data_IF_934154632449
#
_entry.id   IF_934154632449
#
_cell.length_a   1.000
_cell.length_b   1.000
_cell.length_c   1.000
_cell.angle_alpha   90.00
_cell.angle_beta   90.00
_cell.angle_gamma   90.00
#
_symmetry.space_group_name_H-M   'P 1'
#
loop_
_entity.id
_entity.type
_entity.pdbx_description
1 polymer ?
#
# COMPACT_ATOMS: atom_id res chain seq x y z
N UNK A 1 19.97 19.50 14.92
CA UNK A 1 19.48 19.43 16.87
C UNK A 1 17.88 19.91 16.68
N UNK A 2 17.38 21.17 15.75
CA UNK A 2 15.88 21.05 16.37
C UNK A 2 14.92 20.41 15.36
N UNK A 3 15.14 19.93 14.32
CA UNK A 3 13.98 18.76 13.64
C UNK A 3 14.20 17.68 14.22
N UNK A 4 15.18 17.49 14.70
CA UNK A 4 15.12 15.86 15.42
C UNK A 4 14.62 15.87 16.93
N UNK A 5 15.24 17.32 17.54
CA UNK A 5 13.59 16.90 19.04
C UNK A 5 12.43 17.09 18.61
N UNK A 6 11.99 18.15 17.80
CA UNK A 6 10.58 18.70 17.13
C UNK A 6 9.96 17.05 16.77
N UNK A 7 10.46 16.18 15.88
CA UNK A 7 9.73 15.20 15.10
C UNK A 7 9.95 13.74 16.37
N UNK A 8 10.88 14.24 17.09
CA UNK A 8 11.36 13.12 18.82
C UNK A 8 9.52 13.36 19.59
N UNK A 9 9.35 14.86 19.80
CA UNK A 9 8.04 15.42 20.91
C UNK A 9 7.12 15.34 19.96
N UNK A 10 6.69 15.16 18.33
CA UNK A 10 5.43 15.07 17.81
C UNK A 10 5.59 13.36 17.93
N UNK A 11 6.29 12.89 18.06
CA UNK A 11 6.11 10.78 17.82
C UNK A 11 5.63 10.85 19.65
N UNK A 12 6.33 10.94 20.39
CA UNK A 12 6.36 10.99 21.96
C UNK A 12 4.79 11.74 22.04
N UNK A 13 4.46 12.90 21.63
CA UNK A 13 2.90 13.13 22.12
C UNK A 13 1.83 12.44 21.52
N UNK A 14 2.48 12.01 20.25
CA UNK A 14 1.63 10.72 19.67
C UNK A 14 1.27 9.51 20.54
N UNK A 15 2.21 8.92 21.19
CA UNK A 15 2.38 7.96 22.34
C UNK A 15 1.33 8.26 23.37
N UNK A 16 1.43 9.29 23.82
CA UNK A 16 1.36 9.64 25.38
C UNK A 16 -0.55 9.87 25.25
N UNK A 17 -0.68 10.41 23.84
CA UNK A 17 -2.30 11.07 23.79
C UNK A 17 -3.36 9.57 23.23
N UNK A 18 -1.97 8.51 23.07
CA UNK A 18 -2.67 6.82 22.67
C UNK A 18 -3.43 7.09 21.64
N UNK A 19 -2.77 7.82 20.27
CA UNK A 19 -2.69 7.46 19.30
C UNK A 19 -2.42 6.43 18.31
N UNK A 20 -1.46 6.31 18.88
CA UNK A 20 -0.61 4.89 18.69
C UNK A 20 0.12 3.48 19.79
N UNK A 21 0.32 3.02 19.62
CA UNK A 21 1.24 2.22 20.67
C UNK A 21 2.63 2.49 20.41
N UNK A 22 3.23 3.19 19.28
CA UNK A 22 4.23 3.28 19.26
C UNK A 22 4.46 3.23 17.57
N UNK A 23 5.43 4.13 17.69
CA UNK A 23 6.02 4.65 16.39
C UNK A 23 7.33 4.92 15.80
N UNK A 24 7.75 4.76 14.41
CA UNK A 24 9.09 4.85 13.84
C UNK A 24 8.88 5.87 12.45
N UNK A 25 10.13 6.89 12.46
CA UNK A 25 9.58 8.06 11.37
C UNK A 25 11.35 7.84 10.75
N UNK A 26 11.37 7.58 9.76
CA UNK A 26 12.41 8.18 8.82
C UNK A 26 12.60 9.01 7.76
N UNK A 27 13.58 9.85 7.64
CA UNK A 27 13.92 11.00 6.81
C UNK A 27 14.88 10.58 6.10
N UNK A 28 14.81 10.38 4.57
CA UNK A 28 16.25 10.47 3.86
C UNK A 28 16.44 11.35 2.72
N UNK A 29 16.74 11.75 2.22
CA UNK A 29 17.64 12.79 1.09
C UNK A 29 18.64 12.67 1.07
N UNK A 30 19.25 12.63 -0.63
CA UNK A 30 19.74 12.54 -1.49
C UNK A 30 20.54 10.93 -0.84
N UNK A 31 19.96 10.03 -0.85
CA UNK A 31 21.07 8.66 -0.52
C UNK A 31 21.09 8.48 1.12
N UNK A 32 21.12 9.88 1.78
CA UNK A 32 21.50 9.66 3.15
C UNK A 32 20.37 9.50 3.90
N UNK A 33 20.74 8.77 5.15
CA UNK A 33 19.97 9.67 6.46
C UNK A 33 20.06 10.81 6.62
N UNK A 34 18.85 11.52 7.10
CA UNK A 34 18.66 13.03 7.32
C UNK A 34 18.23 12.58 9.06
N UNK A 35 17.18 11.64 9.08
CA UNK A 35 16.66 12.16 10.57
C UNK A 35 16.15 10.82 10.86
N UNK A 36 16.43 10.25 12.11
CA UNK A 36 15.84 8.82 12.21
C UNK A 36 14.90 9.56 13.79
N UNK A 37 14.21 9.13 14.14
CA UNK A 37 13.18 9.11 15.51
C UNK A 37 11.93 7.90 15.67
N UNK A 38 11.84 7.42 16.97
CA UNK A 38 11.36 6.72 17.22
C UNK A 38 10.84 6.84 18.59
N UNK A 39 8.91 6.48 19.23
CA UNK A 39 8.72 6.52 20.52
C UNK A 39 7.91 5.40 21.03
N UNK A 40 7.57 5.04 21.84
CA UNK A 40 6.51 3.70 22.26
C UNK A 40 6.91 2.23 22.39
N UNK A 41 6.16 1.78 22.15
CA UNK A 41 5.80 0.53 22.41
C UNK A 41 5.75 -0.36 21.09
N UNK A 42 6.48 -1.69 20.76
CA UNK A 42 5.70 -2.78 19.50
C UNK A 42 4.98 -3.44 20.39
N UNK A 43 5.36 -3.68 21.25
CA UNK A 43 3.92 -4.40 22.21
C UNK A 43 3.86 -4.07 23.86
N UNK A 44 2.78 -3.54 23.72
CA UNK A 44 2.59 -3.35 25.50
C UNK A 44 2.29 -3.68 26.36
N UNK A 45 1.78 -5.35 26.28
CA UNK A 45 1.61 -6.20 27.08
C UNK A 45 2.70 -7.28 27.35
N UNK A 46 4.32 -6.83 26.76
CA UNK A 46 5.44 -7.43 27.44
C UNK A 46 6.02 -6.19 27.47
N UNK A 47 5.77 -5.15 27.43
CA UNK A 47 6.52 -3.82 27.79
C UNK A 47 8.34 -3.80 26.41
N UNK A 48 7.88 -4.40 25.26
CA UNK A 48 8.61 -4.41 24.30
C UNK A 48 8.55 -3.13 23.22
N UNK A 49 9.40 -2.21 23.58
CA UNK A 49 10.20 -0.72 22.71
C UNK A 49 10.04 -1.39 21.18
N UNK A 50 9.77 -0.31 20.46
CA UNK A 50 9.97 0.38 19.09
C UNK A 50 11.54 -0.11 18.50
N UNK A 51 11.70 -0.79 18.11
CA UNK A 51 13.45 -0.47 17.80
C UNK A 51 13.21 -0.51 16.14
N UNK A 52 14.75 -0.03 15.88
CA UNK A 52 15.19 0.44 14.39
C UNK A 52 14.89 -0.92 13.27
N UNK A 53 14.77 -2.04 13.86
CA UNK A 53 14.50 -3.26 12.81
C UNK A 53 13.14 -4.17 13.22
N UNK A 54 12.32 -3.21 13.42
CA UNK A 54 10.74 -3.23 14.13
C UNK A 54 10.15 -3.93 12.52
N UNK A 55 9.42 -5.36 12.54
CA UNK A 55 9.06 -5.52 11.63
C UNK A 55 7.25 -4.95 11.74
N UNK A 56 6.77 -4.21 10.66
CA UNK A 56 5.47 -3.46 10.50
C UNK A 56 4.19 -4.53 9.63
N UNK A 57 3.30 -4.12 9.86
CA UNK A 57 1.98 -4.63 9.03
C UNK A 57 2.48 -3.38 7.99
N UNK A 58 2.77 -3.60 6.58
CA UNK A 58 2.15 -2.76 5.74
C UNK A 58 0.95 -1.99 4.91
N UNK A 59 -0.10 -3.19 5.31
CA UNK A 59 -1.34 -3.39 4.27
C UNK A 59 -1.25 -2.51 3.28
N UNK A 60 -1.54 -1.12 2.67
CA UNK A 60 -1.78 -0.75 1.35
C UNK A 60 -0.38 0.09 0.64
N UNK A 61 0.46 -0.26 2.01
CA UNK A 61 1.60 0.50 1.58
C UNK A 61 2.41 -0.53 0.70
N UNK A 62 1.85 -2.03 0.75
CA UNK A 62 2.48 -3.08 -0.65
C UNK A 62 1.96 -2.78 -2.13
N UNK A 63 0.76 -1.57 -2.39
CA UNK A 63 0.74 -1.58 -3.29
C UNK A 63 1.50 -0.99 -4.42
N UNK A 64 2.57 0.30 -3.96
CA UNK A 64 3.28 0.58 -5.09
C UNK A 64 4.32 -0.21 -5.15
N UNK A 65 4.89 -1.82 -4.66
CA UNK A 65 5.52 -2.75 -4.82
C UNK A 65 5.14 -3.38 -5.87
N UNK A 66 4.02 -3.63 -5.64
CA UNK A 66 2.88 -4.60 -6.39
C UNK A 66 2.80 -3.86 -8.18
N UNK A 67 2.93 -2.37 -7.68
CA UNK A 67 2.73 -1.67 -9.20
C UNK A 67 4.27 -2.08 -9.77
N UNK A 68 5.36 -1.85 -9.21
CA UNK A 68 6.30 -2.13 -9.95
C UNK A 68 6.95 -3.28 -10.38
N UNK A 69 6.02 -4.47 -9.49
CA UNK A 69 6.17 -6.16 -9.99
C UNK A 69 5.27 -6.24 -11.21
N UNK A 70 4.05 -5.42 -11.78
CA UNK A 70 3.54 -5.47 -12.72
C UNK A 70 4.21 -4.51 -13.97
N UNK A 71 4.77 -3.54 -13.62
CA UNK A 71 5.85 -2.90 -14.85
C UNK A 71 6.83 -3.64 -14.95
N UNK A 72 7.71 -4.60 -14.31
CA UNK A 72 8.64 -5.44 -14.68
C UNK A 72 8.24 -6.44 -15.81
N UNK A 73 7.21 -6.70 -15.44
CA UNK A 73 6.60 -7.76 -16.69
C UNK A 73 6.24 -6.87 -18.21
N UNK A 74 5.84 -5.67 -17.72
CA UNK A 74 5.45 -4.39 -19.03
C UNK A 74 6.86 -4.63 -19.79
N UNK A 75 8.01 -3.93 -19.34
CA UNK A 75 9.26 -4.11 -19.54
C UNK A 75 9.63 -5.24 -20.20
N UNK A 76 9.58 -6.40 -19.61
CA UNK A 76 9.93 -7.38 -20.54
C UNK A 76 9.13 -7.73 -21.75
N UNK A 77 7.86 -7.06 -22.40
CA UNK A 77 7.28 -7.35 -23.25
C UNK A 77 6.10 -8.60 -22.55
N UNK A 78 5.92 -9.10 -21.46
CA UNK A 78 5.20 -10.74 -21.26
C UNK A 78 3.83 -10.04 -20.60
N UNK A 79 3.31 -8.84 -20.35
CA UNK A 79 2.49 -7.95 -20.87
C UNK A 79 1.96 -6.85 -21.51
N UNK A 80 0.73 -6.48 -21.82
CA UNK A 80 0.15 -5.06 -22.28
C UNK A 80 -0.75 -4.36 -21.59
N UNK A 81 -0.57 -3.61 -20.99
CA UNK A 81 -1.67 -2.19 -20.03
C UNK A 81 -2.93 -2.14 -20.71
N UNK A 82 -2.44 -2.40 -21.90
CA UNK A 82 -4.45 -2.47 -22.93
C UNK A 82 -4.82 -4.04 -22.37
N UNK A 83 -4.27 -5.31 -22.27
CA UNK A 83 -5.06 -6.60 -21.99
C UNK A 83 -6.42 -6.42 -21.04
N UNK A 84 -7.00 -7.45 -21.30
CA UNK A 84 -7.92 -7.50 -20.51
C UNK A 84 -7.54 -8.28 -19.40
N UNK A 85 -8.06 -8.18 -18.38
CA UNK A 85 -7.56 -9.01 -17.12
C UNK A 85 -8.18 -10.14 -17.23
N UNK A 86 -9.31 -10.57 -18.20
CA UNK A 86 -9.64 -12.10 -18.33
C UNK A 86 -8.80 -12.83 -19.30
N UNK A 87 -7.77 -12.40 -19.86
CA UNK A 87 -6.52 -13.60 -20.35
C UNK A 87 -5.90 -13.74 -19.70
N UNK A 88 -5.92 -13.17 -18.35
CA UNK A 88 -5.08 -13.84 -17.24
C UNK A 88 -6.20 -14.82 -16.33
N UNK A 89 -6.91 -13.95 -15.74
CA UNK A 89 -7.87 -14.78 -14.98
C UNK A 89 -9.62 -14.95 -15.93
N UNK A 90 -9.63 -16.07 -15.92
CA UNK A 90 -10.86 -16.46 -16.30
C UNK A 90 -12.18 -16.00 -15.88
N UNK A 91 -12.18 -16.43 -14.52
CA UNK A 91 -13.23 -15.28 -13.53
C UNK A 91 -14.03 -14.24 -14.17
N UNK A 92 -13.03 -12.93 -14.85
CA UNK A 92 -13.22 -11.92 -15.74
C UNK A 92 -13.42 -12.19 -17.08
N UNK A 93 -13.99 -13.43 -18.14
CA UNK A 93 -14.57 -13.06 -19.14
C UNK A 93 -16.03 -12.63 -19.43
N UNK A 94 -16.64 -12.76 -18.32
CA UNK A 94 -18.32 -12.24 -18.59
C UNK A 94 -18.59 -11.12 -17.61
N UNK A 95 -17.94 -10.17 -17.58
CA UNK A 95 -17.87 -9.09 -16.35
C UNK A 95 -19.77 -8.73 -16.45
N UNK A 96 -19.96 -8.48 -15.04
CA UNK A 96 -20.94 -7.24 -14.80
C UNK A 96 -20.79 -6.49 -13.88
N UNK A 97 -21.88 -5.33 -14.21
CA UNK A 97 -21.98 -4.74 -13.30
C UNK A 97 -23.47 -4.24 -12.35
N UNK A 98 -23.15 -3.79 -11.45
CA UNK A 98 -24.46 -3.53 -10.44
C UNK A 98 -24.67 -2.15 -10.01
N UNK A 99 -25.35 -1.53 -10.43
CA UNK A 99 -25.73 -0.16 -10.01
C UNK A 99 -26.17 0.18 -8.54
N UNK A 100 -26.77 1.04 -8.57
CA UNK A 100 -26.91 1.43 -6.58
C UNK A 100 -28.23 0.97 -6.42
N UNK A 101 -29.10 0.43 -6.89
CA UNK A 101 -30.29 0.10 -7.05
C UNK A 101 -30.55 -1.54 -7.26
N UNK A 102 -29.24 -2.39 -7.26
CA UNK A 102 -28.75 -3.50 -7.43
C UNK A 102 -28.93 -4.53 -8.91
N UNK A 103 -29.53 -3.75 -9.42
CA UNK A 103 -29.66 -4.32 -11.30
C UNK A 103 -28.08 -4.33 -12.09
N UNK A 104 -28.29 -5.44 -12.27
CA UNK A 104 -26.95 -6.25 -12.71
C UNK A 104 -27.38 -6.33 -14.45
N UNK A 105 -26.07 -6.00 -15.08
CA UNK A 105 -26.20 -5.95 -16.22
C UNK A 105 -24.84 -6.21 -16.82
N UNK A 106 -24.67 -6.51 -18.15
CA UNK A 106 -23.66 -6.78 -18.78
C UNK A 106 -22.73 -5.74 -18.86
N UNK A 107 -21.07 -5.68 -18.18
CA UNK A 107 -20.30 -5.11 -18.16
C UNK A 107 -19.90 -4.84 -20.09
N UNK A 108 -19.32 -3.92 -20.67
CA UNK A 108 -18.95 -3.43 -22.07
C UNK A 108 -17.95 -4.33 -22.50
N UNK A 109 -16.94 -4.89 -21.76
CA UNK A 109 -15.94 -5.26 -21.37
C UNK A 109 -14.91 -5.96 -20.22
N UNK A 110 -14.04 -6.83 -20.35
CA UNK A 110 -13.21 -6.74 -18.86
C UNK A 110 -12.10 -5.78 -18.49
N UNK A 111 -12.14 -5.40 -17.58
CA UNK A 111 -10.88 -4.54 -16.81
C UNK A 111 -9.70 -4.46 -17.94
N UNK A 112 -8.92 -3.16 -18.26
CA UNK A 112 -7.82 -3.34 -18.72
C UNK A 112 -6.47 -3.39 -17.35
N UNK A 113 -5.47 -3.49 -17.63
CA UNK A 113 -4.18 -3.91 -16.56
C UNK A 113 -4.02 -2.47 -16.14
N UNK A 114 -4.27 -1.45 -17.41
CA UNK A 114 -4.14 0.17 -16.47
C UNK A 114 -5.11 0.81 -15.78
N UNK A 115 -6.18 -0.21 -15.72
CA UNK A 115 -7.70 0.36 -15.11
C UNK A 115 -7.44 -0.14 -13.70
N UNK A 116 -6.38 -1.23 -13.62
CA UNK A 116 -6.54 -2.32 -12.53
C UNK A 116 -5.17 -1.35 -11.57
N UNK A 117 -4.06 -0.91 -12.33
CA UNK A 117 -3.17 0.18 -11.61
C UNK A 117 -3.93 1.64 -11.31
N UNK A 118 -5.02 2.16 -11.87
CA UNK A 118 -5.70 3.81 -11.91
C UNK A 118 -6.32 3.22 -11.04
N UNK A 119 -7.03 2.28 -10.46
CA UNK A 119 -8.04 2.01 -9.60
C UNK A 119 -9.74 2.32 -9.94
N UNK A 120 -9.72 2.22 -11.39
CA UNK A 120 -10.90 2.50 -12.32
C UNK A 120 -11.33 1.29 -13.00
N UNK A 121 -10.62 -0.06 -12.43
CA UNK A 121 -11.35 -1.56 -12.95
C UNK A 121 -13.13 -0.99 -12.35
N UNK A 122 -13.22 -0.82 -11.63
CA UNK A 122 -14.52 -1.02 -10.84
C UNK A 122 -14.81 -2.12 -9.82
N UNK A 123 -13.53 -3.04 -9.51
CA UNK A 123 -14.07 -3.48 -8.60
C UNK A 123 -14.23 -3.09 -6.88
N UNK A 124 -14.11 -3.67 -6.29
CA UNK A 124 -15.07 -3.45 -4.82
C UNK A 124 -13.85 -4.27 -3.58
N UNK A 125 -13.98 -2.87 -2.14
CA UNK A 125 -13.60 -4.04 -1.55
C UNK A 125 -15.00 -4.50 -0.79
N UNK A 126 -14.90 -5.31 0.27
CA UNK A 126 -16.03 -5.13 1.52
C UNK A 126 -16.70 -4.27 1.66
N UNK A 127 -17.84 -3.55 1.20
CA UNK A 127 -18.58 -2.59 1.57
C UNK A 127 -20.29 -2.27 1.70
N UNK A 128 -20.91 -1.90 2.30
CA UNK A 128 -22.47 -2.09 1.98
C UNK A 128 -23.26 -1.38 1.13
N UNK A 129 -22.62 -0.74 -0.27
CA UNK A 129 -22.95 -0.91 -1.45
C UNK A 129 -23.36 -2.01 -1.96
N UNK A 130 -23.52 -1.94 -2.81
CA UNK A 130 -24.34 -3.35 -3.69
C UNK A 130 -23.04 -4.08 -4.68
N UNK A 131 -22.18 -3.41 -5.01
CA UNK A 131 -20.66 -3.98 -5.18
C UNK A 131 -19.94 -4.70 -3.93
N UNK A 132 -19.79 -3.97 -3.02
CA UNK A 132 -19.11 -4.36 -2.06
C UNK A 132 -19.91 -5.59 -1.04
N UNK A 133 -21.39 -5.85 -1.31
CA UNK A 133 -21.53 -7.19 -0.59
C UNK A 133 -21.29 -8.08 -1.17
N UNK A 134 -21.50 -7.82 -2.38
CA UNK A 134 -20.96 -9.22 -3.61
C UNK A 134 -19.34 -9.47 -3.16
N UNK A 135 -18.52 -8.19 -2.93
CA UNK A 135 -17.34 -8.66 -2.70
C UNK A 135 -17.08 -9.43 -1.06
N UNK A 136 -17.83 -8.89 -0.30
CA UNK A 136 -17.98 -9.62 1.01
C UNK A 136 -18.38 -11.07 1.37
N UNK A 137 -18.61 -11.33 0.42
CA UNK A 137 -19.02 -12.50 0.54
C UNK A 137 -17.98 -13.77 0.07
N UNK A 138 -17.42 -13.16 -0.84
CA UNK A 138 -16.30 -13.48 -1.21
C UNK A 138 -14.94 -13.82 0.01
N UNK A 139 -15.16 -12.30 0.20
CA UNK A 139 -14.19 -12.16 1.56
C UNK A 139 -14.31 -13.05 3.11
N UNK A 140 -15.49 -13.19 2.51
CA UNK A 140 -16.24 -13.72 4.08
C UNK A 140 -15.91 -15.47 3.97
N UNK A 141 -16.18 -16.32 2.81
CA UNK A 141 -15.60 -17.48 2.45
C UNK A 141 -14.37 -17.35 2.36
N UNK A 142 -13.22 -16.42 2.23
CA UNK A 142 -11.85 -16.78 2.70
C UNK A 142 -11.41 -16.38 4.34
N UNK A 143 -12.25 -15.72 4.96
CA UNK A 143 -12.07 -15.43 6.36
C UNK A 143 -11.99 -17.19 6.75
N UNK A 144 -12.81 -17.65 6.44
CA UNK A 144 -13.68 -18.97 7.19
C UNK A 144 -12.86 -20.06 6.90
N UNK A 145 -12.08 -19.86 5.62
CA UNK A 145 -10.95 -20.96 5.17
C UNK A 145 -9.74 -20.73 6.28
N UNK A 146 -9.43 -19.72 6.09
CA UNK A 146 -7.97 -19.21 6.95
C UNK A 146 -8.29 -19.63 8.13
N UNK A 147 -9.30 -19.63 8.69
CA UNK A 147 -9.71 -19.76 10.41
C UNK A 147 -9.43 -21.16 10.50
N UNK A 148 -9.99 -21.85 9.39
CA UNK A 148 -10.30 -23.60 9.52
C UNK A 148 -8.54 -24.25 9.49
N UNK A 149 -7.37 -22.80 9.35
CA UNK A 149 -6.45 -23.71 9.48
C UNK A 149 -5.47 -23.70 7.96
N UNK A 150 -6.81 -23.47 6.54
CA UNK A 150 -6.33 -23.37 5.27
C UNK A 150 -6.15 -21.98 4.72
N UNK A 151 -7.16 -21.99 2.94
CA UNK A 151 -6.58 -20.79 2.99
C UNK A 151 -6.58 -20.59 1.07
N UNK A 152 -7.08 -19.97 0.50
CA UNK A 152 -7.78 -20.05 -1.03
C UNK A 152 -6.43 -19.39 -1.18
N UNK A 153 -5.97 -20.30 -2.57
CA UNK A 153 -4.64 -19.66 -3.32
C UNK A 153 -4.95 -17.91 -3.92
N UNK A 154 -3.90 -16.98 -4.39
CA UNK A 154 -4.07 -15.89 -4.91
C UNK A 154 -4.90 -15.85 -5.99
N UNK A 155 -4.54 -16.76 -7.04
CA UNK A 155 -5.30 -16.79 -8.21
C UNK A 155 -7.19 -17.63 -8.48
N UNK A 156 -6.91 -18.59 -7.36
CA UNK A 156 -8.30 -18.63 -7.09
C UNK A 156 -8.90 -17.50 -6.48
N UNK A 157 -8.27 -16.59 -5.72
CA UNK A 157 -9.26 -16.26 -4.87
C UNK A 157 -9.95 -14.64 -6.08
N UNK A 158 -8.71 -14.32 -6.40
CA UNK A 158 -9.15 -13.08 -7.52
C UNK A 158 -10.04 -13.67 -8.58
N UNK A 159 -10.12 -14.85 -9.34
CA UNK A 159 -11.20 -15.43 -10.30
C UNK A 159 -12.43 -15.42 -9.45
N UNK A 160 -12.47 -15.87 -8.12
CA UNK A 160 -13.71 -15.82 -7.25
C UNK A 160 -14.60 -14.73 -7.22
N UNK A 161 -13.58 -13.24 -6.91
CA UNK A 161 -13.81 -12.03 -7.15
C UNK A 161 -14.19 -11.15 -8.19
N UNK A 162 -13.54 -11.71 -9.71
CA UNK A 162 -13.97 -11.48 -10.83
C UNK A 162 -15.24 -12.17 -11.69
N UNK A 163 -15.72 -13.13 -10.67
CA UNK A 163 -17.22 -13.36 -11.35
C UNK A 163 -18.66 -12.90 -10.31
N UNK A 164 -17.78 -11.54 -9.69
CA UNK A 164 -18.71 -10.46 -8.88
C UNK A 164 -19.13 -9.34 -10.01
N UNK A 165 -20.12 -8.74 -9.86
CA UNK A 165 -20.55 -7.82 -10.42
C UNK A 165 -19.28 -6.58 -9.98
N UNK A 166 -18.57 -5.63 -11.13
CA UNK A 166 -17.95 -4.39 -10.92
C UNK A 166 -19.57 -3.26 -10.36
N UNK A 167 -18.46 -2.77 -9.92
CA UNK A 167 -19.05 -1.05 -9.58
C UNK A 167 -19.70 0.12 -10.47
N UNK A 168 -19.02 -0.34 -11.43
CA UNK A 168 -19.26 0.59 -12.74
C UNK A 168 -18.89 -0.21 -14.02
N UNK A 169 -18.79 0.82 -15.13
CA UNK A 169 -18.28 0.51 -16.14
C UNK A 169 -16.91 0.70 -16.62
N UNK A 170 -15.75 -0.40 -16.30
CA UNK A 170 -14.73 -0.32 -16.63
C UNK A 170 -14.08 0.96 -17.28
N UNK A 171 -13.30 2.43 -16.29
CA UNK A 171 -12.80 3.30 -17.13
C UNK A 171 -13.53 4.39 -16.82
N UNK A 172 -14.62 4.32 -15.90
CA UNK A 172 -15.82 5.33 -16.20
C UNK A 172 -15.47 6.31 -14.76
N UNK A 173 -15.13 5.66 -13.60
CA UNK A 173 -15.07 5.81 -12.26
C UNK A 173 -13.84 5.75 -11.55
N UNK A 174 -13.35 6.22 -10.31
CA UNK A 174 -12.65 6.19 -9.81
C UNK A 174 -13.11 5.15 -8.18
N UNK A 175 -12.38 4.56 -7.94
CA UNK A 175 -13.05 3.76 -6.74
C UNK A 175 -11.48 2.95 -6.43
N UNK A 176 -11.34 2.81 -4.92
CA UNK A 176 -10.15 2.72 -4.18
C UNK A 176 -10.43 0.94 -3.90
N UNK A 177 -10.54 0.05 -4.01
CA UNK A 177 -10.48 -1.46 -4.52
C UNK A 177 -9.25 -2.35 -4.31
N UNK A 178 -9.94 -3.89 -4.94
CA UNK A 178 -8.92 -5.02 -4.88
C UNK A 178 -8.09 -5.15 -6.10
N UNK A 179 -8.15 -3.85 -6.75
CA UNK A 179 -7.23 -3.99 -7.75
C UNK A 179 -5.99 -4.07 -7.96
N UNK A 180 -5.07 -4.34 -6.83
CA UNK A 180 -3.28 -4.42 -6.31
C UNK A 180 -3.54 -5.93 -6.06
N UNK A 181 -4.78 -6.59 -5.72
CA UNK A 181 -4.92 -8.24 -5.47
C UNK A 181 -4.89 -8.59 -6.60
N UNK A 182 -5.39 -8.03 -7.52
CA UNK A 182 -5.85 -8.83 -8.97
C UNK A 182 -4.77 -8.79 -9.86
N UNK A 183 -3.78 -7.80 -9.41
CA UNK A 183 -2.66 -7.79 -10.47
C UNK A 183 -2.11 -8.35 -9.50
N UNK A 184 -1.54 -8.62 -8.46
CA UNK A 184 -0.90 -9.75 -8.33
C UNK A 184 -0.87 -11.03 -8.29
N UNK A 185 -2.07 -11.13 -8.61
CA UNK A 185 -2.40 -12.49 -9.21
C UNK A 185 -2.55 -12.72 -10.58
N UNK A 186 -2.32 -11.88 -11.23
CA UNK A 186 -1.62 -11.52 -12.63
C UNK A 186 0.07 -11.92 -12.85
N UNK A 187 0.63 -11.16 -12.13
CA UNK A 187 2.37 -11.45 -11.99
C UNK A 187 2.32 -12.93 -11.47
N UNK A 188 1.40 -13.26 -10.69
CA UNK A 188 1.43 -15.33 -10.74
C UNK A 188 1.04 -15.60 -11.77
N UNK A 189 0.52 -15.46 -12.30
CA UNK A 189 -0.23 -16.33 -13.96
C UNK A 189 0.72 -16.29 -14.76
N UNK A 190 1.63 -15.08 -14.81
CA UNK A 190 2.64 -14.47 -16.04
C UNK A 190 4.00 -15.21 -15.89
N UNK A 191 4.47 -14.88 -14.53
CA UNK A 191 5.70 -15.24 -14.00
C UNK A 191 5.51 -17.22 -14.02
N UNK A 192 5.06 -17.60 -13.58
CA UNK A 192 4.77 -18.97 -13.27
C UNK A 192 5.05 -19.20 -11.82
N UNK A 193 5.64 -18.25 -10.74
CA UNK A 193 5.89 -18.05 -9.96
C UNK A 193 4.94 -18.03 -8.69
N UNK A 194 4.71 -18.14 -7.57
CA UNK A 194 4.03 -17.34 -6.47
C UNK A 194 4.25 -15.59 -6.45
N UNK A 195 3.34 -14.96 -5.77
CA UNK A 195 3.47 -13.57 -6.29
C UNK A 195 4.34 -13.42 -5.28
N UNK A 196 4.82 -13.70 -3.93
CA UNK A 196 6.10 -13.60 -2.94
C UNK A 196 7.40 -13.74 -3.73
N UNK A 197 7.12 -14.97 -3.97
CA UNK A 197 8.44 -15.79 -4.63
C UNK A 197 8.85 -15.05 -5.98
N UNK A 198 8.07 -14.40 -6.45
CA UNK A 198 8.62 -13.07 -8.26
C UNK A 198 8.90 -11.77 -7.24
N UNK A 199 8.21 -10.85 -5.98
CA UNK A 199 8.79 -10.01 -5.47
C UNK A 199 10.15 -10.24 -4.89
N UNK A 200 10.42 -11.82 -4.19
CA UNK A 200 11.50 -11.68 -3.87
C UNK A 200 12.78 -11.61 -4.48
N UNK A 201 12.47 -12.48 -5.44
CA UNK A 201 13.54 -12.71 -6.48
C UNK A 201 13.99 -11.20 -7.72
N UNK A 202 12.73 -10.65 -7.46
CA UNK A 202 13.12 -9.64 -8.63
C UNK A 202 13.49 -7.98 -8.30
N UNK A 203 12.65 -8.23 -6.79
CA UNK A 203 12.26 -7.01 -6.03
C UNK A 203 13.48 -7.17 -4.76
N UNK A 204 12.72 -7.57 -4.02
CA UNK A 204 13.44 -8.00 -2.63
C UNK A 204 14.79 -7.83 -2.56
N UNK A 205 15.23 -9.59 -2.94
CA UNK A 205 16.42 -9.57 -3.04
C UNK A 205 17.59 -8.61 -3.85
N UNK A 206 17.48 -7.82 -4.89
CA UNK A 206 18.10 -7.12 -5.55
C UNK A 206 17.80 -5.71 -4.38
N UNK A 207 16.98 -5.69 -3.75
CA UNK A 207 16.96 -4.18 -3.16
C UNK A 207 17.03 -4.19 -1.62
N UNK A 208 17.87 -5.45 -1.20
CA UNK A 208 18.26 -6.30 0.16
C UNK A 208 17.11 -6.70 1.28
N UNK A 209 16.30 -5.83 0.97
CA UNK A 209 14.60 -5.98 1.80
C UNK A 209 14.51 -7.13 2.45
N UNK A 210 15.31 -7.75 3.57
CA UNK A 210 15.66 -9.06 4.08
C UNK A 210 14.12 -9.39 4.71
N UNK A 211 13.90 -8.43 5.47
CA UNK A 211 12.46 -8.24 6.19
C UNK A 211 11.11 -8.24 5.75
N UNK A 212 10.90 -8.25 4.43
CA UNK A 212 9.89 -7.71 3.55
C UNK A 212 9.37 -8.83 2.80
N UNK A 213 8.01 -9.76 3.40
CA UNK A 213 7.53 -10.46 3.03
C UNK A 213 6.25 -10.63 3.18
N UNK A 214 4.92 -11.58 2.64
CA UNK A 214 3.55 -11.47 3.42
C UNK A 214 3.79 -12.87 4.37
N UNK A 215 4.52 -12.94 5.09
CA UNK A 215 5.01 -13.72 6.50
C UNK A 215 5.88 -13.23 6.91
N UNK A 216 5.82 -13.33 8.78
CA UNK A 216 7.10 -13.59 9.78
C UNK A 216 7.59 -14.65 9.86
N UNK A 217 8.48 -14.92 9.93
CA UNK A 217 9.23 -16.56 10.61
C UNK A 217 9.60 -16.89 11.28
N UNK A 218 9.48 -18.15 12.27
CA UNK A 218 9.65 -17.79 13.74
C UNK A 218 10.66 -17.01 14.05
N UNK A 219 12.27 -17.11 13.86
CA UNK A 219 13.39 -16.74 14.22
C UNK A 219 12.85 -14.73 14.12
N UNK A 220 11.97 -14.36 13.27
CA UNK A 220 12.10 -13.06 13.39
C UNK A 220 10.84 -12.53 14.12
N UNK A 221 10.07 -12.85 14.92
CA UNK A 221 8.61 -12.55 15.94
C UNK A 221 9.16 -11.74 16.73
N UNK A 222 9.98 -12.13 17.48
CA UNK A 222 10.42 -10.62 18.37
C UNK A 222 10.49 -9.16 17.87
N UNK A 223 10.28 -9.44 16.63
CA UNK A 223 10.77 -7.93 16.05
C UNK A 223 9.07 -7.08 15.62
N UNK A 224 8.32 -8.39 15.63
CA UNK A 224 7.29 -8.01 14.97
C UNK A 224 6.26 -7.14 15.86
N UNK A 225 6.00 -6.05 15.29
CA UNK A 225 5.08 -5.33 16.22
C UNK A 225 3.69 -5.61 16.12
N UNK A 226 2.89 -5.76 17.68
CA UNK A 226 1.30 -5.74 17.55
C UNK A 226 1.09 -4.72 17.08
N UNK A 227 -0.11 -5.54 16.89
CA UNK A 227 -1.33 -4.53 16.16
C UNK A 227 -2.16 -4.06 16.90
N UNK A 228 -3.16 -2.72 17.02
CA UNK A 228 -3.68 -1.84 18.43
C UNK A 228 -4.64 -1.79 17.55
N UNK A 229 -6.06 -1.65 17.90
CA UNK A 229 -7.26 -1.06 17.80
C UNK A 229 -7.63 0.15 19.11
N UNK A 230 -8.03 1.42 18.73
CA UNK A 230 -8.14 2.24 19.40
C UNK A 230 -9.86 2.48 20.09
N UNK A 231 -10.25 2.03 21.24
CA UNK A 231 -11.51 2.18 21.39
C UNK A 231 -11.38 3.57 22.89
N UNK A 232 -12.68 3.36 23.34
CA UNK A 232 -12.93 4.27 24.72
C UNK A 232 -11.73 3.84 25.73
N UNK A 233 -11.65 2.83 25.79
CA UNK A 233 -10.61 2.62 26.84
C UNK A 233 -9.25 2.70 26.85
N UNK A 234 -8.99 3.10 25.43
CA UNK A 234 -7.62 3.51 25.07
C UNK A 234 -7.16 2.37 24.11
N UNK A 235 -5.81 1.91 24.04
CA UNK A 235 -5.52 0.89 22.68
C UNK A 235 -5.37 -0.56 23.47
N UNK A 236 -5.84 -1.36 22.61
CA UNK A 236 -6.59 -2.98 23.07
C UNK A 236 -5.51 -3.29 21.91
N UNK A 237 -5.12 -4.94 22.14
CA UNK A 237 -4.64 -5.93 21.11
C UNK A 237 -5.55 -6.35 20.34
N UNK A 238 -5.30 -6.12 18.51
CA UNK A 238 -5.94 -6.14 17.69
C UNK A 238 -5.97 -7.76 17.19
N UNK A 239 -6.69 -8.69 17.18
CA UNK A 239 -6.26 -10.06 16.67
C UNK A 239 -7.51 -11.01 15.76
N UNK A 240 -7.79 -9.24 15.02
CA UNK A 240 -9.08 -9.53 14.15
C UNK A 240 -8.17 -9.96 12.74
N UNK A 241 -8.79 -10.03 11.43
CA UNK A 241 -8.81 -10.08 10.32
C UNK A 241 -9.17 -9.33 9.40
N UNK A 242 -8.80 -8.96 8.75
CA UNK A 242 -8.79 -7.62 7.74
C UNK A 242 -8.37 -7.86 5.78
N UNK A 243 -9.39 -7.58 5.23
CA UNK A 243 -9.01 -8.60 3.71
C UNK A 243 -7.80 -9.39 3.87
N UNK A 244 -8.73 -10.44 3.70
CA UNK A 244 -8.03 -11.57 4.14
C UNK A 244 -6.51 -12.12 5.26
N UNK A 245 -6.11 -10.51 5.55
CA UNK A 245 -4.96 -10.30 5.80
C UNK A 245 -5.06 -10.26 7.88
N UNK A 246 -3.87 -11.37 8.34
CA UNK A 246 -4.30 -11.26 9.73
C UNK A 246 -3.46 -12.54 10.37
N UNK A 247 -2.94 -13.00 9.91
CA UNK A 247 -2.42 -14.26 10.70
C UNK A 247 -0.61 -13.98 9.23
N UNK A 248 0.08 -13.91 10.21
CA UNK A 248 1.45 -13.48 9.76
C UNK A 248 2.09 -14.49 10.25
N UNK A 249 2.02 -15.67 11.25
CA UNK A 249 3.12 -16.39 11.61
C UNK A 249 3.56 -17.63 10.97
N UNK A 250 2.24 -18.01 9.30
CA UNK A 250 2.66 -18.73 8.71
C UNK A 250 3.21 -18.38 7.04
N UNK A 251 3.39 -19.00 6.11
CA UNK A 251 3.29 -18.81 4.83
C UNK A 251 1.48 -18.57 4.28
N UNK A 252 1.29 -17.65 3.33
CA UNK A 252 -0.35 -18.00 3.87
C UNK A 252 -0.63 -18.00 2.33
N UNK A 253 -1.35 -18.62 2.15
CA UNK A 253 -1.79 -19.16 0.47
C UNK A 253 -2.42 -17.66 -0.19
N UNK A 254 -3.22 -17.03 0.51
CA UNK A 254 -3.33 -16.29 -0.51
C UNK A 254 -2.74 -14.89 0.03
N UNK A 255 -1.59 -14.41 -1.02
CA UNK A 255 -0.54 -13.36 -1.59
C UNK A 255 -1.34 -11.89 -1.64
N UNK A 256 -1.76 -11.08 -0.93
CA UNK A 256 -2.26 -9.87 -0.92
C UNK A 256 -1.66 -8.80 -1.27
N UNK A 257 -1.45 -8.50 -3.16
CA UNK A 257 -0.80 -7.35 -3.92
C UNK A 257 -1.30 -5.89 -3.00
N UNK A 258 -2.49 -5.85 -2.55
CA UNK A 258 -3.40 -4.61 -1.73
C UNK A 258 -2.83 -4.77 -0.17
N UNK A 259 -2.49 -5.53 0.40
CA UNK A 259 -2.52 -5.46 1.66
C UNK A 259 -1.44 -6.17 2.46
N UNK A 260 -1.32 -7.17 1.76
CA UNK A 260 -0.41 -8.68 2.31
C UNK A 260 1.09 -8.45 3.10
N UNK A 261 1.78 -7.35 2.47
CA UNK A 261 3.17 -7.00 3.12
C UNK A 261 3.48 -6.58 4.55
N UNK A 262 4.61 -7.42 5.42
CA UNK A 262 5.08 -6.93 6.45
C UNK A 262 6.39 -6.13 5.52
N UNK A 263 7.50 -4.93 6.38
CA UNK A 263 8.47 -4.39 6.18
C UNK A 263 9.26 -4.28 7.74
N UNK A 264 10.19 -3.63 7.67
CA UNK A 264 10.77 -2.41 8.15
C UNK A 264 10.57 -1.12 7.78
N UNK A 265 11.19 0.20 8.18
CA UNK A 265 11.40 1.08 7.90
C UNK A 265 12.80 1.17 7.11
N UNK A 266 13.91 0.22 7.12
CA UNK A 266 14.87 0.26 6.40
C UNK A 266 14.91 -0.10 4.90
N UNK A 267 14.36 -1.91 4.50
CA UNK A 267 13.50 -2.54 3.69
C UNK A 267 13.08 -1.14 2.93
N UNK A 268 11.51 -0.83 3.62
CA UNK A 268 10.98 -0.12 2.59
C UNK A 268 12.10 1.48 2.16
N UNK A 269 12.82 1.84 2.54
CA UNK A 269 13.69 2.88 2.38
C UNK A 269 14.24 2.49 1.21
N UNK A 270 14.65 1.13 0.93
CA UNK A 270 15.41 1.00 -0.23
C UNK A 270 14.85 0.60 -1.59
N UNK A 271 13.34 0.23 -1.58
CA UNK A 271 12.52 0.42 -2.34
C UNK A 271 11.94 1.99 -2.63
N UNK A 272 11.99 3.15 -2.06
CA UNK A 272 11.74 4.43 -2.23
C UNK A 272 13.15 5.05 -2.93
N UNK A 273 14.03 4.89 -2.35
CA UNK A 273 15.26 5.39 -3.11
C UNK A 273 15.58 5.00 -4.01
N UNK A 274 15.13 3.32 -4.51
CA UNK A 274 15.10 2.67 -5.80
C UNK A 274 14.09 3.98 -6.54
N UNK A 275 12.92 4.10 -6.34
CA UNK A 275 11.46 4.74 -6.76
C UNK A 275 12.32 6.45 -7.46
N UNK A 276 13.23 7.05 -6.38
CA UNK A 276 13.75 8.30 -6.67
C UNK A 276 14.78 8.01 -7.25
N UNK A 277 15.87 7.10 -7.30
CA UNK A 277 16.70 7.30 -8.51
C UNK A 277 16.40 6.79 -9.54
N UNK A 278 14.93 6.61 -10.03
CA UNK A 278 14.53 6.89 -11.08
C UNK A 278 14.75 5.12 -11.98
N UNK A 279 14.26 4.09 -11.10
CA UNK A 279 14.23 3.01 -11.06
C UNK A 279 15.78 2.33 -10.87
N UNK A 280 16.54 2.65 -10.35
CA UNK A 280 18.03 2.48 -10.03
C UNK A 280 18.41 2.18 -8.13
N UNK A 281 18.85 1.19 -7.44
CA UNK A 281 19.42 1.37 -6.27
C UNK A 281 20.94 0.68 -6.26
N UNK A 282 21.89 1.94 -5.12
CA UNK A 282 23.05 1.08 -5.29
C UNK A 282 24.05 0.56 -6.82
N UNK A 283 23.83 1.76 -7.53
CA UNK A 283 24.06 1.48 -8.81
C UNK A 283 23.67 0.09 -9.93
N UNK A 284 22.25 -0.20 -9.05
CA UNK A 284 21.89 -1.82 -9.76
C UNK A 284 20.43 -1.14 -10.20
N UNK A 285 20.01 -1.31 -11.80
CA UNK A 285 19.11 -1.10 -12.30
C UNK A 285 17.92 -1.86 -12.02
N UNK A 286 16.98 -1.74 -11.41
CA UNK A 286 15.85 -2.64 -11.23
C UNK A 286 14.66 -2.14 -11.96
N UNK A 287 13.81 -1.06 -12.22
CA UNK A 287 13.42 -0.31 -13.28
C UNK A 287 14.28 0.51 -14.38
N UNK A 288 13.48 0.72 -15.32
CA UNK A 288 13.70 1.56 -16.67
C UNK A 288 13.42 3.15 -15.91
N UNK A 289 13.38 4.38 -16.07
CA UNK A 289 13.34 5.69 -15.82
C UNK A 289 12.07 6.02 -16.35
N UNK A 290 11.40 5.61 -17.59
CA UNK A 290 10.23 5.38 -18.03
C UNK A 290 8.67 4.66 -17.63
N UNK A 291 9.17 3.72 -16.96
CA UNK A 291 8.54 3.33 -15.83
C UNK A 291 8.02 3.62 -14.81
N UNK A 292 9.43 3.97 -13.70
CA UNK A 292 8.99 5.18 -12.81
C UNK A 292 8.38 5.83 -13.03
N UNK A 293 8.43 6.85 -14.40
CA UNK A 293 7.78 8.02 -14.72
C UNK A 293 5.78 7.78 -14.98
N UNK A 294 6.02 6.48 -15.64
CA UNK A 294 4.75 6.44 -15.87
C UNK A 294 3.91 6.22 -14.24
N UNK A 295 5.10 4.91 -13.65
CA UNK A 295 3.92 4.84 -12.25
C UNK A 295 3.48 6.35 -11.68
N UNK A 296 4.53 6.76 -11.56
CA UNK A 296 4.30 8.55 -11.08
C UNK A 296 3.62 9.61 -11.67
N UNK A 297 3.07 8.99 -12.94
CA UNK A 297 2.18 10.18 -13.32
C UNK A 297 0.82 10.42 -13.05
N UNK A 298 0.14 11.48 -12.41
CA UNK A 298 -1.35 11.61 -12.72
C UNK A 298 -1.93 11.37 -13.70
N UNK A 299 -3.10 10.03 -13.45
CA UNK A 299 -3.30 9.37 -14.33
C UNK A 299 -5.22 9.57 -14.81
N UNK A 300 -5.83 9.98 -13.21
CA UNK A 300 -7.11 10.65 -13.49
C UNK A 300 -7.83 11.19 -14.18
N UNK A 301 -8.72 11.67 -14.89
CA UNK A 301 -9.81 12.70 -15.38
C UNK A 301 -9.95 13.57 -14.78
N UNK A 302 -10.17 14.63 -14.96
CA UNK A 302 -10.97 15.60 -13.59
C UNK A 302 -12.29 15.27 -12.89
N UNK A 303 -12.80 14.34 -14.00
CA UNK A 303 -14.14 13.51 -13.47
C UNK A 303 -14.02 12.48 -12.25
N UNK A 304 -13.14 11.77 -12.58
CA UNK A 304 -12.42 10.66 -11.67
C UNK A 304 -12.03 11.48 -10.51
N UNK A 305 -10.75 12.12 -10.67
CA UNK A 305 -10.27 12.82 -9.50
C UNK A 305 -11.37 13.07 -8.53
N UNK A 306 -12.06 13.78 -9.07
CA UNK A 306 -13.33 14.57 -7.84
C UNK A 306 -14.20 13.49 -7.24
N UNK A 307 -13.80 12.02 -7.50
CA UNK A 307 -14.18 10.86 -6.63
C UNK A 307 -13.29 10.21 -5.42
N UNK A 308 -11.82 11.04 -5.44
CA UNK A 308 -10.57 10.09 -4.77
C UNK A 308 -11.52 10.72 -3.60
N UNK A 309 -10.92 10.47 -2.22
CA UNK A 309 -11.62 11.09 -0.58
C UNK A 309 -11.26 12.41 -0.15
N UNK A 310 -12.09 13.27 0.09
CA UNK A 310 -11.77 14.64 0.57
C UNK A 310 -10.04 14.88 1.25
N UNK A 311 -9.77 13.69 1.82
CA UNK A 311 -8.18 13.52 2.69
C UNK A 311 -7.13 13.39 1.44
N UNK A 312 -7.57 13.14 0.38
CA UNK A 312 -6.77 13.22 -0.61
C UNK A 312 -6.60 14.96 -1.65
N UNK A 313 -7.24 15.82 -1.25
CA UNK A 313 -7.59 16.83 -2.03
C UNK A 313 -6.36 17.71 -2.32
N UNK A 314 -5.69 18.24 -3.46
CA UNK A 314 -4.45 18.30 -3.93
C UNK A 314 -3.73 17.25 -5.00
N UNK A 315 -4.26 16.24 -4.80
CA UNK A 315 -3.68 14.84 -5.17
C UNK A 315 -4.58 14.30 -6.11
N UNK A 316 -4.01 13.44 -7.13
CA UNK A 316 -4.40 12.74 -8.40
C UNK A 316 -4.36 11.39 -7.90
N UNK A 317 -4.70 10.67 -8.44
CA UNK A 317 -4.16 8.88 -8.74
C UNK A 317 -3.07 8.66 -9.77
N UNK A 318 -1.79 8.48 -9.45
CA UNK A 318 -0.84 7.29 -10.45
C UNK A 318 -1.47 6.18 -10.77
N UNK A 319 -0.25 5.20 -10.87
CA UNK A 319 -0.91 3.87 -10.93
C UNK A 319 -0.28 2.93 -9.27
N UNK A 320 -1.69 2.88 -8.60
CA UNK A 320 -0.98 2.69 -7.27
C UNK A 320 -0.54 3.52 -6.14
N UNK A 321 -0.41 4.38 -6.22
CA UNK A 321 -0.22 5.91 -5.64
C UNK A 321 -0.82 6.70 -5.76
N UNK A 322 -0.47 7.80 -5.13
CA UNK A 322 -1.25 9.31 -4.50
C UNK A 322 0.15 9.80 -5.54
N UNK A 323 -0.35 11.21 -6.04
CA UNK A 323 0.41 12.08 -6.85
C UNK A 323 -0.14 13.43 -6.38
N UNK A 324 0.92 14.39 -6.22
CA UNK A 324 0.76 15.77 -5.37
C UNK A 324 0.67 16.54 -6.83
N UNK A 325 -0.68 17.32 -7.49
CA UNK A 325 -0.78 17.84 -8.36
C UNK A 325 -1.30 19.72 -8.01
N UNK A 326 -1.88 19.89 -6.95
CA UNK A 326 -2.39 21.05 -6.18
C UNK A 326 -1.90 21.42 -4.48
N UNK A 327 -0.55 21.80 -4.65
CA UNK A 327 0.24 21.62 -3.42
C UNK A 327 -1.07 22.50 -2.00
N UNK A 328 -1.54 23.81 -2.95
CA UNK A 328 -2.45 24.71 -2.39
C UNK A 328 -3.88 24.34 -1.53
N UNK A 329 -4.50 23.04 -2.19
CA UNK A 329 -5.45 22.04 -1.95
C UNK A 329 -5.48 20.81 -0.66
N UNK A 330 -3.57 20.85 -0.40
CA UNK A 330 -3.42 19.68 0.17
C UNK A 330 -3.33 20.21 1.73
N UNK A 331 -4.28 19.39 2.64
CA UNK A 331 -4.41 19.72 4.48
C UNK A 331 -2.72 19.30 5.00
N UNK A 332 -1.75 20.16 4.45
CA UNK A 332 -0.45 20.51 5.11
C UNK A 332 0.55 20.97 4.17
N UNK A 333 1.52 21.27 4.53
CA UNK A 333 2.38 21.50 3.60
C UNK A 333 2.91 20.35 2.38
N UNK A 334 3.06 20.73 1.02
CA UNK A 334 3.02 19.86 0.15
C UNK A 334 4.27 20.24 -1.39
N UNK A 335 4.91 19.37 -2.29
CA UNK A 335 5.42 19.77 -2.97
C UNK A 335 4.76 19.70 -4.12
N UNK A 336 4.56 20.41 -5.69
CA UNK A 336 4.51 19.42 -6.52
C UNK A 336 4.96 18.19 -6.90
N UNK A 337 4.22 16.80 -7.41
CA UNK A 337 5.13 15.83 -8.37
C UNK A 337 5.50 15.05 -6.37
N UNK A 338 5.10 15.34 -5.38
CA UNK A 338 5.13 14.25 -4.42
C UNK A 338 4.75 12.94 -5.05
N UNK A 339 4.88 11.99 -4.34
CA UNK A 339 4.14 10.54 -4.59
C UNK A 339 4.50 9.35 -3.83
N UNK A 340 3.17 8.73 -3.24
CA UNK A 340 3.50 7.90 -2.31
C UNK A 340 2.06 7.29 -1.83
N UNK A 341 2.23 6.23 -1.08
CA UNK A 341 0.60 6.14 -0.19
C UNK A 341 1.12 5.51 1.03
N UNK A 342 -0.39 5.24 1.96
CA UNK A 342 -0.08 5.05 3.54
C UNK A 342 -1.17 3.92 3.30
N UNK A 343 -1.03 2.65 4.54
CA UNK A 343 -1.56 1.70 5.22
C UNK A 343 -2.41 2.14 5.79
N UNK A 344 -3.42 0.99 6.24
CA UNK A 344 -5.01 1.40 6.91
C UNK A 344 -4.91 1.39 8.20
N UNK A 345 -2.88 0.67 8.85
CA UNK A 345 -2.74 0.73 10.23
C UNK A 345 -1.82 1.78 10.32
N UNK A 346 -1.34 2.94 9.80
CA UNK A 346 -0.87 4.31 9.89
C UNK A 346 0.33 4.00 8.89
N UNK A 347 0.77 3.27 8.50
CA UNK A 347 2.05 3.13 7.72
C UNK A 347 1.81 4.21 6.28
N UNK A 348 2.97 5.46 5.97
CA UNK A 348 3.38 5.93 5.51
C UNK A 348 4.32 6.30 4.46
N UNK A 349 4.48 6.72 3.23
CA UNK A 349 5.56 6.46 2.33
C UNK A 349 5.22 7.59 1.64
N UNK A 350 5.96 8.97 1.37
CA UNK A 350 5.98 9.97 0.57
C UNK A 350 7.56 9.69 -0.05
N UNK A 351 7.82 9.83 -1.37
CA UNK A 351 8.98 10.80 -2.39
C UNK A 351 8.55 12.21 -2.59
N UNK A 352 9.68 13.01 -2.46
CA UNK A 352 9.74 14.34 -3.10
C UNK A 352 10.96 14.55 -4.08
N UNK A 353 10.40 14.11 -5.38
CA UNK A 353 11.58 13.81 -6.81
C UNK A 353 12.13 15.10 -6.82
N UNK A 354 11.50 16.48 -7.01
CA UNK A 354 12.48 17.67 -6.80
C UNK A 354 14.08 18.15 -5.43
N UNK A 355 13.60 17.13 -4.39
CA UNK A 355 14.19 17.37 -3.65
C UNK A 355 15.36 16.07 -3.12
N UNK A 356 14.82 15.09 -4.04
CA UNK A 356 15.87 13.79 -4.02
C UNK A 356 15.60 13.52 -2.04
N UNK A 357 13.91 13.66 -1.67
CA UNK A 357 14.21 12.82 -0.44
C UNK A 357 12.50 12.17 -0.37
N UNK A 358 12.77 11.40 1.01
CA UNK A 358 11.55 10.65 1.47
C UNK A 358 11.05 10.71 2.98
N UNK A 359 9.96 10.56 3.16
CA UNK A 359 9.54 10.72 4.22
C UNK A 359 8.82 9.04 4.67
N UNK A 360 9.44 8.17 5.57
CA UNK A 360 8.56 7.50 6.10
C UNK A 360 8.15 7.27 7.37
N UNK A 361 6.95 6.63 7.73
CA UNK A 361 6.36 6.21 9.14
C UNK A 361 5.72 5.01 9.28
N UNK A 362 6.29 4.61 10.07
CA UNK A 362 5.72 3.20 10.51
C UNK A 362 5.01 3.19 11.68
N UNK A 363 3.74 2.26 11.70
CA UNK A 363 2.70 2.25 13.45
C UNK A 363 1.85 1.15 12.97
N UNK A 364 1.65 0.21 14.20
CA UNK A 364 0.21 -0.45 13.65
C UNK A 364 -1.00 -0.17 14.52
N UNK A 365 -1.37 0.68 14.15
CA UNK A 365 -2.89 1.08 15.04
C UNK A 365 -4.12 0.90 14.12
N UNK A 366 -5.66 0.20 14.28
CA UNK A 366 -6.35 -0.15 13.25
C UNK A 366 -6.99 1.43 12.68
N UNK A 367 -7.29 1.89 11.80
CA UNK A 367 -8.28 2.62 10.99
C UNK A 367 -7.50 4.60 11.02
N UNK A 368 -5.64 3.87 11.10
CA UNK A 368 -5.32 4.88 10.95
C UNK A 368 -4.84 5.76 9.72
N UNK A 369 -4.35 4.98 8.79
CA UNK A 369 -4.79 6.12 7.88
C UNK A 369 -3.20 6.65 7.55
N UNK A 370 -3.53 8.16 6.97
CA UNK A 370 -2.62 9.01 7.10
C UNK A 370 -2.95 10.02 8.53
N UNK A 371 -2.16 9.75 9.22
CA UNK A 371 -2.34 10.21 10.51
C UNK A 371 -2.44 11.71 11.13
N UNK A 372 -2.70 12.58 12.13
CA UNK A 372 -2.36 13.76 12.58
C UNK A 372 -0.90 13.86 13.25
N UNK A 373 -0.39 13.00 13.59
CA UNK A 373 0.87 12.56 13.88
C UNK A 373 1.72 12.87 12.38
N UNK A 374 1.65 11.46 11.47
CA UNK A 374 2.05 11.68 10.18
C UNK A 374 2.00 13.16 9.28
N UNK A 375 0.95 14.01 9.52
CA UNK A 375 1.20 15.52 8.86
C UNK A 375 1.88 16.39 9.62
N UNK A 376 1.74 16.34 11.09
CA UNK A 376 2.83 17.31 11.78
C UNK A 376 4.40 16.89 11.36
N UNK A 377 4.78 15.57 10.89
CA UNK A 377 6.30 15.00 10.82
C UNK A 377 6.12 15.90 9.24
N UNK A 378 5.21 16.02 8.39
CA UNK A 378 5.95 16.04 6.91
C UNK A 378 5.92 18.07 6.79
N UNK A 379 4.88 18.37 7.59
CA UNK A 379 5.00 19.74 8.09
C UNK A 379 6.29 20.33 8.53
N UNK A 380 6.70 19.36 9.56
CA UNK A 380 8.09 20.09 10.30
C UNK A 380 9.44 19.80 9.41
N UNK A 381 9.10 18.42 8.86
CA UNK A 381 10.30 18.11 7.89
C UNK A 381 10.70 19.20 6.85
N UNK A 382 8.84 19.94 5.48
CA UNK A 382 9.42 20.33 4.77
C UNK A 382 9.83 21.61 5.18
N UNK A 383 9.34 22.24 6.26
CA UNK A 383 9.16 23.77 6.64
C UNK A 383 11.03 23.41 7.38
N UNK A 384 11.89 22.46 7.76
CA UNK A 384 13.21 22.68 7.70
C UNK A 384 14.19 22.29 6.62
N UNK A 385 13.34 21.66 5.50
CA UNK A 385 14.17 21.87 4.13
C UNK A 385 14.24 23.24 3.83
N UNK A 386 13.10 24.14 3.90
CA UNK A 386 12.41 25.31 2.94
C UNK A 386 13.35 26.19 3.99
N UNK A 387 14.10 26.01 4.61
CA UNK A 387 15.33 26.77 5.60
C UNK A 387 16.41 26.42 5.41
N UNK A 388 16.48 25.19 4.67
CA UNK A 388 18.02 24.73 4.04
C UNK A 388 18.50 24.44 5.78
N UNK A 389 17.84 23.68 6.60
CA UNK A 389 18.26 23.21 7.93
C UNK A 389 18.70 21.39 7.66
N UNK A 390 18.12 20.64 6.32
CA UNK A 390 18.39 19.44 6.04
C UNK A 390 18.50 19.82 4.64
#
# INVERSE_FOLDING_TARGET
MELQATVSQIIASAVENRECAGASVLVRRKGHEVLYAQAGMADIETGRPIARDSIFRLYSQSKPITAAAVMLLAERGLIDLTDGVDQYLPGFRNPRVVDHRGCITRAGRAPFLMELLGMTAGLAYPDADPAGQYAARVFEDAHAQIRDGGGIPTVEFMNRLGEQPLAFQPGTHWRYSTCADVLGAVVEVVSGKRFGDFLRDELFTPLQMADTAFWVPECKRERFVTCYERGEGGLTPWLGMNLACGEYSRDPAFESGGAGLVSTLEDYSHFADMMLGGGVWQGRRILSPQSVAFLTAPQLSGECRREMWDSLRGYSYGKLCRVCVDPGQVAGLALPGEYGWDGWLGSYYANFPSEGMTILSMQNTTNAGTTPMVRKVRNAVLAALSRGEI
#
